data_IF_210605928886
#
_entry.id   IF_210605928886
#
_cell.length_a   1.000
_cell.length_b   1.000
_cell.length_c   1.000
_cell.angle_alpha   90.00
_cell.angle_beta   90.00
_cell.angle_gamma   90.00
#
_symmetry.space_group_name_H-M   'P 1'
#
loop_
_entity.id
_entity.type
_entity.pdbx_description
1 polymer ?
#
# COMPACT_ATOMS: atom_id res chain seq x y z
N UNK A 1 -36.67 17.28 40.31
CA UNK A 1 -36.13 17.47 39.05
C UNK A 1 -34.68 17.44 38.61
N UNK A 2 -34.51 16.25 38.09
CA UNK A 2 -34.40 15.60 36.70
C UNK A 2 -33.38 16.30 36.23
N UNK A 3 -32.07 15.46 35.60
CA UNK A 3 -30.93 15.77 34.95
C UNK A 3 -30.07 14.76 34.50
N UNK A 4 -30.42 13.27 34.32
CA UNK A 4 -29.71 12.31 34.06
C UNK A 4 -29.18 12.62 32.45
N UNK A 5 -27.95 12.64 32.09
CA UNK A 5 -26.89 12.88 30.66
C UNK A 5 -26.64 11.61 30.95
N UNK A 6 -27.30 10.62 29.94
CA UNK A 6 -27.22 9.56 29.33
C UNK A 6 -25.70 9.42 28.73
N UNK A 7 -24.30 8.86 29.04
CA UNK A 7 -23.76 8.13 28.70
C UNK A 7 -23.60 6.98 27.62
N UNK A 8 -23.36 7.51 26.19
CA UNK A 8 -23.42 6.89 25.21
C UNK A 8 -21.94 5.53 25.16
N UNK A 9 -22.54 4.45 25.35
CA UNK A 9 -21.61 3.33 25.22
C UNK A 9 -21.74 3.23 23.29
N UNK A 10 -20.35 3.37 22.94
CA UNK A 10 -19.77 2.76 21.53
C UNK A 10 -19.59 1.16 21.75
N UNK A 11 -20.45 0.20 21.83
CA UNK A 11 -19.87 -1.00 21.33
C UNK A 11 -19.84 -1.70 20.21
N UNK A 12 -18.10 -1.88 20.36
CA UNK A 12 -17.35 -1.83 19.21
C UNK A 12 -18.02 -3.68 18.86
N UNK A 13 -18.53 -3.71 17.79
CA UNK A 13 -18.70 -5.59 17.23
C UNK A 13 -17.74 -6.39 16.77
N UNK A 14 -17.24 -6.95 17.89
CA UNK A 14 -15.96 -7.91 17.42
C UNK A 14 -16.68 -8.84 17.24
N UNK A 15 -17.07 -9.25 16.08
CA UNK A 15 -17.62 -10.68 15.97
C UNK A 15 -17.59 -11.01 14.34
N UNK A 16 -16.47 -12.16 13.71
CA UNK A 16 -16.65 -12.71 12.46
C UNK A 16 -15.07 -13.06 12.52
N UNK A 17 -14.49 -13.87 13.05
CA UNK A 17 -13.56 -15.11 12.75
C UNK A 17 -14.08 -16.14 12.55
N UNK A 18 -14.84 -16.51 11.18
CA UNK A 18 -14.61 -17.43 10.89
C UNK A 18 -13.62 -18.37 10.37
N UNK A 19 -13.45 -19.67 10.89
CA UNK A 19 -12.49 -20.34 11.46
C UNK A 19 -12.80 -20.82 9.80
N UNK A 20 -12.06 -20.74 8.81
CA UNK A 20 -11.81 -21.65 7.55
C UNK A 20 -11.11 -22.86 7.30
N UNK A 21 -11.34 -23.91 7.73
CA UNK A 21 -10.61 -24.86 7.85
C UNK A 21 -10.11 -25.80 6.70
N UNK A 22 -9.34 -25.13 6.14
CA UNK A 22 -8.07 -25.58 4.66
C UNK A 22 -6.92 -26.37 5.56
N UNK A 23 -6.83 -27.42 4.44
CA UNK A 23 -5.90 -28.62 4.85
C UNK A 23 -4.55 -27.99 5.99
N UNK A 24 -4.01 -28.91 6.60
CA UNK A 24 -3.23 -28.42 7.79
C UNK A 24 -1.98 -27.63 6.57
N UNK A 25 -1.60 -26.60 5.84
CA UNK A 25 -0.15 -26.24 5.95
C UNK A 25 0.97 -26.79 6.78
N UNK A 26 1.84 -27.86 6.53
CA UNK A 26 2.80 -28.06 7.17
C UNK A 26 3.44 -26.97 7.72
N UNK A 27 3.49 -26.98 9.16
CA UNK A 27 3.69 -25.72 10.14
C UNK A 27 5.22 -25.53 10.19
N UNK A 28 5.35 -25.35 9.60
CA UNK A 28 6.34 -24.13 9.30
C UNK A 28 6.15 -22.63 10.27
N UNK A 29 6.56 -23.36 11.56
CA UNK A 29 6.35 -22.20 12.72
C UNK A 29 6.46 -20.67 12.93
N UNK A 30 4.81 -20.07 12.86
CA UNK A 30 5.11 -18.50 12.84
C UNK A 30 5.90 -18.22 13.07
N UNK A 31 6.49 -17.22 12.19
CA UNK A 31 7.44 -15.96 12.46
C UNK A 31 7.63 -15.17 13.85
N UNK A 32 7.95 -15.92 14.69
CA UNK A 32 8.39 -14.63 15.75
C UNK A 32 9.09 -13.49 15.42
N UNK A 33 8.32 -12.22 16.40
CA UNK A 33 8.80 -11.05 16.32
C UNK A 33 10.52 -11.06 16.20
N UNK A 34 11.28 -11.69 16.90
CA UNK A 34 12.86 -11.71 17.38
C UNK A 34 13.58 -12.85 15.95
N UNK A 35 12.64 -13.54 15.93
CA UNK A 35 13.11 -13.92 14.18
C UNK A 35 13.12 -13.60 12.56
N UNK A 36 12.80 -12.54 13.24
CA UNK A 36 12.86 -11.33 11.46
C UNK A 36 13.78 -10.77 12.09
N UNK A 37 14.90 -10.30 10.88
CA UNK A 37 15.98 -9.99 10.86
C UNK A 37 15.70 -8.42 10.90
N UNK A 38 16.93 -7.78 12.05
CA UNK A 38 16.95 -6.27 11.74
C UNK A 38 17.77 -5.77 10.75
N UNK A 39 16.92 -4.37 10.11
CA UNK A 39 17.98 -4.40 8.85
C UNK A 39 17.92 -2.45 9.36
N UNK A 40 18.91 -1.93 8.74
CA UNK A 40 19.43 -0.32 8.90
C UNK A 40 18.67 -0.05 7.55
N UNK A 41 18.01 0.78 7.77
CA UNK A 41 16.99 1.44 6.27
C UNK A 41 17.77 3.25 7.36
N UNK A 42 18.45 3.72 6.11
CA UNK A 42 18.83 4.98 6.10
C UNK A 42 17.36 6.24 6.84
N UNK A 43 17.89 7.28 7.62
CA UNK A 43 16.80 7.98 7.66
C UNK A 43 16.77 8.67 6.16
N UNK A 44 15.22 9.34 5.89
CA UNK A 44 15.48 9.55 4.49
C UNK A 44 16.30 11.48 4.76
N UNK A 45 16.47 11.91 3.72
CA UNK A 45 17.17 12.87 3.77
C UNK A 45 16.96 14.07 4.02
N UNK A 46 17.29 14.95 5.28
CA UNK A 46 16.90 16.31 5.98
C UNK A 46 16.68 17.74 4.79
N UNK A 47 15.61 17.73 5.06
CA UNK A 47 15.87 19.09 3.92
C UNK A 47 16.95 20.51 4.27
N UNK A 48 16.99 20.32 5.64
CA UNK A 48 18.21 21.40 5.90
C UNK A 48 20.08 21.04 5.33
N UNK A 49 19.98 19.69 4.46
CA UNK A 49 21.00 19.27 3.70
C UNK A 49 21.20 19.46 2.75
N UNK A 50 20.08 20.06 1.74
CA UNK A 50 19.49 20.03 0.64
C UNK A 50 20.95 21.21 0.13
N UNK A 51 21.17 20.71 -1.08
CA UNK A 51 22.10 21.76 -1.83
C UNK A 51 21.11 22.66 -2.32
N UNK A 52 22.17 23.65 -2.63
CA UNK A 52 21.11 24.87 -2.99
C UNK A 52 20.77 25.11 -4.41
N UNK A 53 21.19 24.10 -5.07
CA UNK A 53 21.24 23.65 -6.82
C UNK A 53 21.54 22.38 -6.79
N UNK A 54 20.99 21.62 -8.32
CA UNK A 54 21.52 20.20 -8.72
C UNK A 54 21.66 20.38 -10.04
N UNK A 55 22.90 20.28 -10.44
CA UNK A 55 23.46 20.35 -12.08
C UNK A 55 22.23 19.24 -13.24
N UNK A 56 22.01 20.52 -14.03
CA UNK A 56 20.97 20.08 -15.24
C UNK A 56 21.27 18.54 -15.84
N UNK A 57 20.55 17.52 -15.40
CA UNK A 57 20.43 15.76 -16.53
C UNK A 57 20.98 15.55 -15.56
N UNK A 58 21.35 15.57 -14.41
CA UNK A 58 21.19 14.61 -12.92
C UNK A 58 20.21 13.84 -13.11
N UNK A 59 20.09 12.14 -13.66
CA UNK A 59 18.45 11.76 -13.17
C UNK A 59 18.72 10.25 -12.31
N UNK A 60 18.08 9.78 -12.26
CA UNK A 60 17.59 8.29 -11.81
C UNK A 60 16.90 7.70 -12.35
N UNK A 61 17.27 6.30 -12.51
CA UNK A 61 16.63 5.70 -13.85
C UNK A 61 14.95 5.26 -13.53
N UNK A 62 14.00 5.52 -13.79
CA UNK A 62 12.25 4.84 -13.93
C UNK A 62 11.98 5.67 -12.83
N UNK A 63 12.67 7.49 -13.22
CA UNK A 63 11.98 8.83 -12.19
C UNK A 63 11.67 9.82 -13.33
N UNK A 64 10.59 10.33 -13.18
CA UNK A 64 10.66 11.13 -14.53
C UNK A 64 9.90 12.74 -13.55
N UNK A 65 10.45 13.81 -14.30
CA UNK A 65 9.68 15.03 -13.62
C UNK A 65 9.21 15.54 -14.28
N UNK A 66 7.81 15.96 -14.41
CA UNK A 66 7.12 16.06 -15.58
C UNK A 66 6.40 17.69 -15.23
N UNK A 67 6.61 18.61 -16.45
CA UNK A 67 6.95 19.84 -15.96
C UNK A 67 5.43 20.46 -16.36
N UNK A 68 4.09 19.29 -16.62
CA UNK A 68 2.72 20.06 -17.12
C UNK A 68 1.73 19.18 -16.48
N UNK A 69 1.43 19.73 -15.32
CA UNK A 69 0.25 19.58 -15.06
C UNK A 69 -0.81 21.06 -15.35
N UNK A 70 -0.06 22.24 -15.22
CA UNK A 70 -1.06 24.07 -15.29
C UNK A 70 -0.04 24.46 -16.03
N UNK A 71 0.01 24.75 -17.26
CA UNK A 71 0.63 25.86 -17.59
C UNK A 71 0.36 27.57 -17.67
N UNK A 72 -0.86 27.54 -16.59
CA UNK A 72 -0.87 29.17 -15.70
C UNK A 72 -0.05 29.14 -14.89
N UNK A 73 0.34 28.58 -13.60
CA UNK A 73 1.23 29.07 -12.72
C UNK A 73 2.09 27.37 -13.07
N UNK A 74 3.35 28.38 -12.86
CA UNK A 74 4.30 27.01 -13.07
C UNK A 74 4.89 26.75 -11.63
N UNK A 75 3.82 26.64 -10.57
CA UNK A 75 4.09 26.39 -8.91
C UNK A 75 3.94 25.09 -8.67
N UNK A 76 3.45 24.10 -9.68
CA UNK A 76 3.91 22.61 -9.85
C UNK A 76 4.42 21.74 -10.24
N UNK A 77 5.34 20.87 -9.92
CA UNK A 77 5.91 19.50 -10.39
C UNK A 77 5.26 18.52 -10.28
N UNK A 78 5.25 17.83 -11.40
CA UNK A 78 4.55 15.82 -10.68
C UNK A 78 5.73 15.01 -11.35
N UNK A 79 6.33 14.13 -9.87
CA UNK A 79 6.93 13.28 -10.10
C UNK A 79 6.57 12.02 -10.02
N UNK A 80 7.30 11.12 -10.91
CA UNK A 80 6.43 9.80 -11.45
C UNK A 80 7.46 8.94 -11.34
N UNK A 81 6.94 7.72 -10.77
CA UNK A 81 8.62 6.46 -10.45
C UNK A 81 7.31 5.22 -11.27
N UNK A 82 8.30 4.95 -12.19
CA UNK A 82 8.19 3.77 -13.37
C UNK A 82 8.52 2.64 -12.27
N UNK A 83 8.12 1.21 -13.25
CA UNK A 83 8.41 0.00 -12.62
C UNK A 83 8.04 -0.74 -11.69
N UNK A 84 7.07 -0.35 -10.89
CA UNK A 84 6.56 -0.63 -9.48
C UNK A 84 7.01 0.01 -9.12
N UNK A 85 8.16 0.85 -8.83
CA UNK A 85 8.74 2.00 -7.68
C UNK A 85 7.66 2.94 -7.40
N UNK A 86 7.98 3.06 -6.22
CA UNK A 86 7.49 4.00 -5.11
C UNK A 86 7.77 5.10 -4.81
N UNK A 87 7.86 6.69 -4.98
CA UNK A 87 7.89 7.52 -4.35
C UNK A 87 7.86 8.42 -3.36
N UNK A 88 8.38 8.94 -2.84
CA UNK A 88 8.03 9.91 -1.62
C UNK A 88 9.01 11.01 -1.50
N UNK A 89 8.43 12.49 -2.09
CA UNK A 89 9.17 13.47 -1.61
C UNK A 89 8.93 14.70 -1.06
N UNK A 90 10.00 15.28 -0.58
CA UNK A 90 9.91 16.08 0.72
C UNK A 90 9.68 15.43 2.29
N UNK A 91 9.34 16.03 3.33
CA UNK A 91 9.56 15.17 4.79
C UNK A 91 7.98 14.30 4.71
N UNK A 92 8.44 13.09 4.81
CA UNK A 92 7.22 12.26 5.63
C UNK A 92 6.67 12.63 6.70
N UNK A 93 5.39 13.25 6.82
CA UNK A 93 5.07 13.25 8.44
C UNK A 93 5.03 12.10 9.24
N UNK A 94 5.25 12.24 10.72
CA UNK A 94 5.52 11.18 11.11
C UNK A 94 4.55 10.33 11.26
N UNK A 95 4.25 9.25 10.91
CA UNK A 95 3.94 7.87 11.15
C UNK A 95 2.45 8.12 9.59
N UNK A 96 2.88 8.45 8.50
CA UNK A 96 2.53 8.71 7.79
C UNK A 96 2.90 7.15 6.58
N UNK A 97 2.19 6.50 6.07
CA UNK A 97 3.24 5.33 5.41
C UNK A 97 4.30 5.81 4.65
N UNK A 98 5.24 5.15 4.38
CA UNK A 98 6.49 6.03 3.42
C UNK A 98 6.31 5.33 2.00
N UNK A 99 5.28 4.71 2.22
CA UNK A 99 5.65 3.85 0.82
C UNK A 99 3.98 3.59 0.36
N UNK A 100 3.82 3.38 -0.92
CA UNK A 100 2.65 3.31 -1.49
C UNK A 100 2.07 4.47 -2.95
N UNK A 101 3.14 5.45 -2.99
CA UNK A 101 2.88 6.47 -4.20
C UNK A 101 3.41 6.28 -5.32
N UNK A 102 3.08 6.09 -6.59
CA UNK A 102 3.73 6.00 -7.89
C UNK A 102 4.07 7.25 -8.16
N UNK A 103 3.18 8.70 -7.93
CA UNK A 103 3.56 9.62 -8.33
C UNK A 103 2.91 10.73 -7.59
N UNK A 104 3.28 11.54 -7.30
CA UNK A 104 3.25 12.97 -6.30
C UNK A 104 3.09 14.66 -6.38
N UNK A 105 2.69 15.06 -6.68
CA UNK A 105 2.95 16.47 -7.20
C UNK A 105 3.63 17.52 -5.86
N UNK A 106 4.55 18.43 -6.33
CA UNK A 106 4.91 18.84 -5.32
C UNK A 106 5.16 20.71 -5.63
N UNK A 107 5.55 21.19 -4.80
CA UNK A 107 5.47 22.77 -5.59
C UNK A 107 7.21 22.86 -5.61
N UNK A 108 7.43 23.32 -7.19
CA UNK A 108 8.59 23.86 -7.69
C UNK A 108 9.06 25.14 -6.52
N UNK A 109 10.65 25.07 -6.30
CA UNK A 109 10.76 25.93 -5.12
C UNK A 109 12.21 25.83 -5.10
N UNK A 110 12.68 25.14 -3.66
CA UNK A 110 13.88 24.49 -2.95
C UNK A 110 13.97 23.34 -3.48
N UNK A 111 15.60 22.79 -3.43
CA UNK A 111 15.81 21.25 -3.54
C UNK A 111 15.28 20.52 -2.47
N UNK A 112 14.37 19.51 -3.10
CA UNK A 112 13.76 18.31 -1.70
C UNK A 112 14.03 17.28 -1.74
N UNK A 113 14.15 16.24 -0.55
CA UNK A 113 14.79 15.38 -0.74
C UNK A 113 13.66 14.09 -0.97
N UNK A 114 14.06 13.40 -1.71
CA UNK A 114 13.87 12.15 -2.29
C UNK A 114 13.67 10.49 -1.96
N UNK A 115 12.93 9.89 -1.73
CA UNK A 115 13.08 8.66 -1.17
C UNK A 115 12.61 7.55 -2.77
N UNK A 116 13.07 6.94 -3.09
CA UNK A 116 12.52 5.80 -4.12
C UNK A 116 12.38 4.03 -3.70
N UNK A 117 11.60 3.57 -3.70
CA UNK A 117 11.62 2.40 -3.10
C UNK A 117 11.16 0.96 -4.30
N UNK A 118 11.99 0.19 -4.22
CA UNK A 118 11.32 -0.88 -5.41
C UNK A 118 11.28 -2.06 -4.73
N UNK A 119 10.24 -2.92 -4.42
CA UNK A 119 9.98 -4.34 -4.27
C UNK A 119 10.88 -5.46 -5.50
N UNK A 120 12.43 -6.15 -4.90
CA UNK A 120 12.77 -7.04 -5.99
C UNK A 120 12.88 -8.43 -5.00
N UNK A 121 12.08 -9.44 -6.35
CA UNK A 121 11.51 -10.48 -5.53
C UNK A 121 12.44 -10.95 -6.60
N UNK A 122 13.65 -12.09 -6.40
CA UNK A 122 14.30 -12.78 -6.66
C UNK A 122 14.12 -14.50 -6.97
N UNK A 123 13.90 -14.88 -6.15
CA UNK A 123 12.75 -16.35 -6.19
C UNK A 123 11.63 -16.46 -5.04
N UNK A 124 11.05 -17.30 -5.39
CA UNK A 124 9.74 -17.33 -4.37
C UNK A 124 10.33 -17.70 -3.09
N UNK A 125 9.83 -16.43 -2.03
CA UNK A 125 10.32 -16.14 -0.80
C UNK A 125 12.29 -15.65 -0.17
N UNK A 126 12.33 -15.32 -1.16
CA UNK A 126 13.58 -14.58 -1.33
C UNK A 126 13.09 -13.15 -2.19
N UNK A 127 13.11 -11.96 -1.55
CA UNK A 127 12.87 -10.28 -1.83
C UNK A 127 13.63 -9.89 -0.91
N UNK A 128 14.00 -8.55 -1.70
CA UNK A 128 14.76 -7.16 -1.35
C UNK A 128 14.06 -6.14 -1.44
N UNK A 129 14.34 -4.70 -0.71
CA UNK A 129 14.04 -3.48 -0.98
C UNK A 129 15.19 -2.95 -0.87
N UNK A 130 15.08 -2.25 -2.39
CA UNK A 130 16.10 -1.35 -3.24
C UNK A 130 15.35 -0.07 -2.68
N UNK A 131 16.43 0.85 -1.46
CA UNK A 131 15.75 2.17 -1.48
C UNK A 131 17.05 3.08 -1.74
N UNK A 132 16.49 4.05 -2.55
CA UNK A 132 17.48 4.91 -3.18
C UNK A 132 16.99 6.61 -2.33
N UNK A 133 17.88 7.00 -1.76
CA UNK A 133 17.66 8.43 -1.78
C UNK A 133 18.54 9.12 -2.37
N UNK A 134 17.48 10.90 -2.18
CA UNK A 134 18.32 11.29 -3.65
C UNK A 134 17.90 12.74 -3.12
N UNK A 135 18.61 13.84 -4.28
CA UNK A 135 17.76 15.34 -4.37
C UNK A 135 17.52 15.33 -5.37
N UNK A 136 15.98 16.44 -5.24
CA UNK A 136 15.45 16.83 -6.29
C UNK A 136 15.20 18.00 -6.61
N UNK A 137 15.84 18.49 -7.86
CA UNK A 137 15.42 20.04 -8.06
C UNK A 137 14.35 20.04 -9.05
N UNK A 138 13.30 20.33 -8.99
CA UNK A 138 12.38 20.73 -9.40
C UNK A 138 12.37 21.77 -10.54
N UNK A 139 13.41 22.57 -10.13
CA UNK A 139 13.14 23.82 -10.93
C UNK A 139 14.35 23.12 -12.57
N UNK A 140 15.08 22.51 -12.33
CA UNK A 140 15.93 21.63 -13.42
C UNK A 140 15.79 20.19 -13.91
N UNK A 141 14.16 19.82 -13.09
CA UNK A 141 13.42 18.76 -13.77
C UNK A 141 14.69 17.35 -12.95
N UNK A 142 16.39 17.68 -12.41
CA UNK A 142 17.37 17.07 -11.90
C UNK A 142 16.79 16.14 -11.15
N UNK A 143 17.68 14.85 -10.45
CA UNK A 143 17.61 14.26 -9.81
C UNK A 143 18.51 13.65 -9.38
N UNK A 144 19.30 14.13 -7.69
CA UNK A 144 21.04 13.28 -7.77
C UNK A 144 20.73 12.37 -6.68
N UNK A 145 20.78 11.27 -6.94
CA UNK A 145 21.65 10.20 -5.99
C UNK A 145 22.38 10.34 -4.94
N UNK A 146 21.82 9.91 -3.69
CA UNK A 146 22.72 10.28 -2.78
C UNK A 146 23.27 8.71 -2.06
N UNK A 147 22.32 7.65 -1.91
CA UNK A 147 22.76 6.70 -1.84
C UNK A 147 21.58 5.47 -2.03
N UNK A 148 22.25 4.18 -2.37
CA UNK A 148 21.35 3.32 -2.64
C UNK A 148 21.55 1.99 -1.44
N UNK A 149 20.47 1.55 -0.71
CA UNK A 149 20.43 0.53 0.60
C UNK A 149 19.31 -0.57 0.10
N UNK A 150 20.19 -2.02 0.23
CA UNK A 150 19.55 -3.31 -0.14
C UNK A 150 18.93 -3.68 1.09
N UNK A 151 18.13 -3.97 1.75
CA UNK A 151 17.86 -4.65 2.64
C UNK A 151 17.12 -6.18 2.28
N UNK A 152 17.44 -7.02 2.91
CA UNK A 152 16.86 -8.32 2.67
C UNK A 152 15.45 -8.81 3.53
N UNK A 153 14.49 -9.14 2.96
CA UNK A 153 12.93 -9.20 3.05
C UNK A 153 13.00 -10.75 3.89
N UNK A 154 12.57 -11.22 5.09
CA UNK A 154 12.09 -11.82 5.80
C UNK A 154 10.46 -12.44 5.21
N UNK A 155 10.16 -13.68 4.62
CA UNK A 155 8.71 -14.12 4.67
C UNK A 155 8.22 -14.26 5.87
N UNK A 156 6.75 -13.45 6.33
CA UNK A 156 6.44 -12.96 7.48
C UNK A 156 5.34 -14.42 7.23
N UNK A 157 4.57 -14.29 5.97
CA UNK A 157 2.75 -15.23 5.33
C UNK A 157 3.54 -15.53 4.30
N UNK A 158 2.57 -16.82 3.62
CA UNK A 158 2.55 -17.19 2.59
C UNK A 158 0.93 -17.71 2.31
N UNK A 159 0.34 -16.85 1.11
CA UNK A 159 -0.85 -16.62 0.60
C UNK A 159 -1.43 -17.88 -0.27
N UNK A 160 -2.49 -17.44 -0.92
CA UNK A 160 -2.95 -18.00 -2.09
C UNK A 160 -2.14 -17.23 -3.26
N UNK A 161 -2.46 -18.12 -4.18
CA UNK A 161 -1.57 -17.60 -5.67
C UNK A 161 -0.54 -17.62 -5.42
N UNK A 162 0.63 -18.10 -4.21
CA UNK A 162 1.90 -17.79 -4.15
C UNK A 162 2.08 -16.22 -3.81
N UNK A 163 1.29 -15.64 -3.16
CA UNK A 163 1.26 -14.46 -2.40
C UNK A 163 2.26 -14.69 -1.07
N UNK A 164 2.79 -13.74 -0.94
CA UNK A 164 3.69 -13.56 -0.03
C UNK A 164 4.10 -12.44 0.66
N UNK A 165 4.13 -11.81 1.73
CA UNK A 165 3.55 -11.13 3.01
C UNK A 165 5.17 -11.04 3.03
N UNK A 166 6.05 -9.69 3.54
CA UNK A 166 7.44 -10.00 3.94
C UNK A 166 7.51 -9.00 5.07
N UNK A 167 8.98 -8.97 5.62
CA UNK A 167 9.18 -7.99 6.55
C UNK A 167 10.54 -8.06 6.97
N UNK A 168 10.66 -7.24 7.71
CA UNK A 168 12.21 -6.67 8.43
C UNK A 168 11.60 -6.02 9.73
N UNK A 169 12.82 -6.32 10.65
CA UNK A 169 12.93 -5.14 12.01
C UNK A 169 13.63 -3.73 11.57
N UNK A 170 13.62 -3.23 12.17
CA UNK A 170 14.02 -1.33 12.33
C UNK A 170 13.75 -0.89 13.44
N UNK A 171 14.71 -1.19 14.31
CA UNK A 171 14.64 -1.02 16.24
C UNK A 171 13.62 -1.82 16.61
N UNK A 172 12.13 -1.25 17.36
CA UNK A 172 11.30 -1.96 17.99
C UNK A 172 9.83 -1.82 16.63
N UNK A 173 10.34 -1.57 15.85
CA UNK A 173 9.55 -1.68 14.57
C UNK A 173 9.71 -2.82 13.59
N UNK A 174 8.10 -3.76 13.38
CA UNK A 174 8.61 -4.50 12.33
C UNK A 174 7.67 -3.53 10.88
N UNK A 175 8.83 -4.22 10.22
CA UNK A 175 8.09 -3.22 8.98
C UNK A 175 7.82 -4.34 7.98
N UNK A 176 6.34 -3.67 7.31
CA UNK A 176 6.00 -5.19 6.74
C UNK A 176 5.59 -4.49 5.22
N UNK A 177 6.03 -5.57 4.34
CA UNK A 177 5.80 -5.05 2.85
C UNK A 177 5.03 -6.29 2.10
N UNK A 178 4.17 -5.48 1.71
CA UNK A 178 2.85 -6.45 1.14
C UNK A 178 3.41 -5.87 -0.76
N UNK A 179 3.60 -6.86 -1.60
CA UNK A 179 3.60 -7.07 -2.87
C UNK A 179 2.35 -6.24 -3.54
N UNK A 180 2.27 -5.47 -4.65
CA UNK A 180 0.95 -4.57 -4.97
C UNK A 180 1.17 -4.74 -6.61
N UNK A 181 0.08 -6.08 -7.24
CA UNK A 181 0.37 -5.98 -8.75
C UNK A 181 -1.06 -4.56 -9.55
N UNK A 182 -2.21 -4.79 -8.78
CA UNK A 182 -2.97 -3.14 -8.48
C UNK A 182 -2.96 -2.63 -7.19
N UNK A 183 -3.65 -1.62 -6.89
CA UNK A 183 -4.06 -0.98 -5.93
C UNK A 183 -4.35 -1.59 -4.82
N UNK A 184 -3.75 -1.59 -3.69
CA UNK A 184 -4.24 -2.28 -2.54
C UNK A 184 -4.86 -1.11 -1.60
N UNK A 185 -6.05 -1.38 -1.05
CA UNK A 185 -6.16 -0.28 -0.01
C UNK A 185 -6.16 -1.12 1.34
N UNK A 186 -5.66 -0.22 2.45
CA UNK A 186 -5.12 -0.71 3.46
C UNK A 186 -6.00 0.16 4.55
N UNK A 187 -5.90 -0.26 5.77
CA UNK A 187 -6.45 0.50 7.07
C UNK A 187 -5.23 0.33 8.00
N UNK A 188 -4.15 1.42 8.28
CA UNK A 188 -3.47 1.62 9.17
C UNK A 188 -3.79 1.07 10.88
N UNK A 189 -2.29 1.03 11.58
CA UNK A 189 -2.06 0.62 12.92
C UNK A 189 -3.04 1.99 13.31
N UNK A 190 -3.04 2.92 13.14
CA UNK A 190 -3.98 4.68 13.59
C UNK A 190 -5.69 4.65 12.98
N UNK A 191 -6.12 3.56 12.20
CA UNK A 191 -7.15 3.48 11.73
C UNK A 191 -7.19 4.26 10.35
N UNK A 192 -6.33 4.73 9.96
CA UNK A 192 -6.23 5.45 8.68
C UNK A 192 -5.94 4.58 7.70
N UNK A 193 -7.29 5.21 6.56
CA UNK A 193 -7.52 4.40 5.66
C UNK A 193 -6.49 4.73 3.78
N UNK A 194 -6.07 4.61 3.60
CA UNK A 194 -4.95 4.61 2.52
C UNK A 194 -4.94 3.64 1.56
N UNK A 195 -4.24 3.74 0.14
CA UNK A 195 -4.16 2.88 -1.13
C UNK A 195 -2.76 2.95 -1.84
N UNK A 196 -2.25 2.29 -2.36
CA UNK A 196 -1.41 1.86 -3.12
C UNK A 196 -1.12 2.15 -4.29
N UNK A 197 -0.38 2.45 -5.24
CA UNK A 197 -0.07 2.58 -6.67
C UNK A 197 1.09 2.49 -7.37
N UNK A 198 1.77 1.81 -6.36
CA UNK A 198 2.75 1.46 -6.88
C UNK A 198 2.99 0.32 -6.57
N UNK A 199 3.84 -1.02 -6.86
CA UNK A 199 4.05 -2.17 -7.07
C UNK A 199 4.18 -2.93 -5.45
N UNK A 200 4.39 -1.83 -4.30
CA UNK A 200 4.34 -2.89 -2.97
C UNK A 200 3.87 -1.53 -1.76
N UNK A 201 2.90 -1.89 -0.86
CA UNK A 201 2.92 -1.47 0.56
C UNK A 201 4.53 -1.33 1.61
N UNK A 202 4.29 -0.49 1.86
CA UNK A 202 5.47 -0.84 3.40
C UNK A 202 4.43 0.00 4.56
N UNK A 203 4.21 -0.40 5.75
CA UNK A 203 3.70 0.35 6.64
C UNK A 203 4.70 -0.33 7.92
N UNK A 204 4.70 0.41 8.99
CA UNK A 204 5.50 -0.40 10.27
C UNK A 204 4.49 -0.18 10.91
N UNK A 205 4.87 -1.33 11.63
CA UNK A 205 4.29 -1.86 12.98
C UNK A 205 4.81 -1.69 14.20
N UNK A 206 4.19 -0.87 15.45
CA UNK A 206 4.75 -0.70 16.37
C UNK A 206 5.03 -1.74 17.80
N UNK A 207 5.58 -2.23 17.99
CA UNK A 207 6.22 -3.48 18.78
C UNK A 207 6.02 -2.81 20.12
N UNK A 208 6.06 -1.80 20.49
CA UNK A 208 6.08 -1.36 22.03
C UNK A 208 5.06 -1.06 22.27
N UNK A 209 3.74 -0.82 21.26
CA UNK A 209 2.34 0.10 21.50
C UNK A 209 1.67 -0.75 22.15
N UNK A 210 1.48 -0.29 23.20
CA UNK A 210 0.38 -0.60 24.57
C UNK A 210 -0.66 -1.53 24.07
N UNK A 211 -1.27 -1.31 23.08
CA UNK A 211 -2.77 -1.34 22.58
C UNK A 211 -2.75 -2.38 21.81
N UNK A 212 -1.61 -3.10 21.45
CA UNK A 212 -0.98 -3.71 19.94
C UNK A 212 -1.25 -2.42 19.01
N UNK A 213 -0.74 -3.24 17.59
CA UNK A 213 -0.88 -2.80 16.29
C UNK A 213 -1.34 -3.61 14.94
N UNK A 214 -2.45 -3.28 14.33
CA UNK A 214 -2.59 -4.14 12.86
C UNK A 214 -2.92 -3.05 11.99
N UNK A 215 -2.54 -4.21 10.98
CA UNK A 215 -2.90 -3.53 9.51
C UNK A 215 -3.96 -4.32 8.78
N UNK A 216 -4.94 -3.80 8.34
CA UNK A 216 -5.42 -4.96 6.89
C UNK A 216 -5.30 -4.03 6.31
N UNK A 217 -4.82 -5.32 4.67
CA UNK A 217 -5.24 -4.63 3.57
C UNK A 217 -5.73 -5.58 2.53
N UNK A 218 -6.62 -5.29 1.71
CA UNK A 218 -7.09 -5.77 0.84
C UNK A 218 -6.63 -5.29 -1.32
N UNK A 219 -6.73 -6.43 -2.00
CA UNK A 219 -6.80 -5.60 -3.05
C UNK A 219 -6.45 -6.88 -3.83
N UNK A 220 -5.86 -6.61 -5.50
CA UNK A 220 -6.60 -8.02 -6.56
C UNK A 220 -4.98 -7.90 -6.79
N UNK A 221 -5.15 -9.89 -7.02
CA UNK A 221 -4.14 -9.73 -7.69
C UNK A 221 -4.53 -11.06 -8.86
N UNK A 222 -3.69 -11.45 -9.48
CA UNK A 222 -3.64 -11.92 -11.13
C UNK A 222 -3.11 -13.77 -9.97
N UNK A 223 -4.20 -14.34 -10.41
CA UNK A 223 -4.08 -15.68 -10.72
C UNK A 223 -4.43 -16.97 -11.88
N UNK A 224 -3.28 -17.65 -12.20
CA UNK A 224 -2.84 -18.34 -13.36
C UNK A 224 -4.02 -20.10 -13.06
N UNK A 225 -5.17 -19.74 -12.47
CA UNK A 225 -6.09 -20.30 -12.53
C UNK A 225 -6.76 -20.80 -13.65
N UNK A 226 -6.74 -22.15 -14.28
CA UNK A 226 -7.66 -22.61 -15.13
C UNK A 226 -8.70 -22.69 -14.98
N UNK A 227 -9.05 -21.58 -16.39
CA UNK A 227 -10.62 -21.25 -16.29
C UNK A 227 -11.42 -22.28 -15.70
N UNK A 228 -12.53 -22.35 -14.49
CA UNK A 228 -13.30 -23.12 -14.06
C UNK A 228 -14.24 -24.00 -15.24
N UNK A 229 -14.67 -24.69 -15.39
CA UNK A 229 -15.44 -25.59 -16.19
C UNK A 229 -16.85 -24.42 -16.51
N UNK A 230 -17.06 -23.80 -17.53
CA UNK A 230 -17.54 -22.96 -17.46
C UNK A 230 -19.09 -23.69 -17.65
N UNK A 231 -20.35 -23.45 -16.32
CA UNK A 231 -21.56 -24.02 -16.11
C UNK A 231 -21.97 -24.34 -17.36
N UNK A 232 -22.20 -25.38 -18.38
CA UNK A 232 -23.20 -24.91 -19.85
C UNK A 232 -23.90 -23.71 -19.37
N UNK A 233 -24.10 -22.51 -20.20
CA UNK A 233 -25.17 -21.32 -20.47
C UNK A 233 -26.40 -22.44 -20.83
N UNK A 234 -27.51 -22.35 -20.31
CA UNK A 234 -28.79 -22.37 -20.55
C UNK A 234 -29.06 -22.12 -22.09
N UNK A 235 -29.65 -23.06 -23.20
CA UNK A 235 -29.45 -22.36 -24.33
C UNK A 235 -30.91 -21.96 -24.54
N UNK A 236 -30.16 -20.37 -24.62
CA UNK A 236 -31.08 -19.11 -24.96
C UNK A 236 -30.84 -19.66 -26.71
N UNK A 237 -31.84 -19.09 -27.19
CA UNK A 237 -32.48 -18.93 -28.58
C UNK A 237 -31.55 -18.08 -29.37
N UNK A 238 -31.49 -18.26 -30.61
CA UNK A 238 -30.14 -17.35 -31.40
C UNK A 238 -30.99 -16.28 -31.88
N UNK A 239 -31.06 -15.37 -31.65
CA UNK A 239 -31.79 -14.32 -33.06
C UNK A 239 -30.48 -12.64 -32.38
N UNK A 240 -29.70 -12.72 -32.06
CA UNK A 240 -29.05 -11.08 -31.64
C UNK A 240 -28.00 -11.63 -31.97
N UNK A 241 -27.10 -10.88 -33.44
CA UNK A 241 -25.79 -11.28 -33.66
C UNK A 241 -24.68 -9.73 -33.08
N UNK A 242 -24.41 -9.56 -31.90
CA UNK A 242 -23.45 -8.48 -31.68
C UNK A 242 -22.37 -8.67 -32.23
N UNK A 243 -21.62 -7.37 -32.42
CA UNK A 243 -19.54 -7.38 -33.16
C UNK A 243 -18.80 -8.11 -32.00
N UNK A 244 -17.93 -8.78 -32.50
CA UNK A 244 -17.31 -9.49 -31.31
C UNK A 244 -16.24 -8.19 -30.69
N UNK A 245 -16.59 -8.00 -29.45
CA UNK A 245 -15.50 -7.17 -28.83
C UNK A 245 -14.55 -8.06 -28.51
N UNK A 246 -13.27 -7.49 -28.59
CA UNK A 246 -12.00 -8.32 -28.79
C UNK A 246 -12.54 -9.28 -27.14
N UNK A 247 -12.31 -10.61 -27.34
CA UNK A 247 -11.75 -11.15 -26.38
C UNK A 247 -10.58 -11.14 -25.34
N UNK A 248 -10.59 -10.56 -23.99
CA UNK A 248 -9.62 -9.87 -23.39
C UNK A 248 -9.11 -11.90 -23.13
N UNK A 249 -7.30 -12.04 -23.38
CA UNK A 249 -7.14 -13.45 -23.04
C UNK A 249 -7.97 -14.05 -21.99
N UNK A 250 -8.51 -14.93 -22.02
CA UNK A 250 -9.51 -15.92 -20.84
C UNK A 250 -9.07 -16.66 -19.67
N UNK A 251 -7.55 -16.15 -19.71
CA UNK A 251 -6.83 -17.10 -18.67
C UNK A 251 -5.95 -15.76 -17.28
N UNK A 252 -6.40 -14.70 -17.17
CA UNK A 252 -6.05 -14.33 -16.27
C UNK A 252 -7.32 -13.88 -15.63
N UNK A 253 -7.44 -14.38 -14.44
CA UNK A 253 -8.46 -14.45 -13.58
C UNK A 253 -8.03 -13.24 -12.29
N UNK A 254 -8.71 -12.42 -11.93
CA UNK A 254 -8.35 -11.21 -10.86
C UNK A 254 -9.19 -11.81 -9.10
N UNK A 255 -8.31 -12.14 -8.39
CA UNK A 255 -9.44 -12.33 -7.27
C UNK A 255 -8.78 -11.23 -5.94
N UNK A 256 -9.50 -10.89 -4.94
CA UNK A 256 -9.56 -10.37 -4.01
C UNK A 256 -8.85 -10.93 -2.76
N UNK A 257 -7.56 -10.33 -2.81
CA UNK A 257 -6.69 -11.08 -1.03
C UNK A 257 -6.72 -10.39 -0.05
N UNK A 258 -7.16 -10.58 0.82
CA UNK A 258 -7.00 -9.88 2.45
C UNK A 258 -5.89 -10.31 3.24
N UNK A 259 -5.03 -9.12 3.28
CA UNK A 259 -3.84 -9.82 4.62
C UNK A 259 -4.44 -8.82 5.76
N UNK A 260 -3.92 -9.59 6.85
CA UNK A 260 -4.05 -8.99 8.21
C UNK A 260 -2.50 -9.32 9.06
N UNK A 261 -2.22 -8.27 9.48
CA UNK A 261 -1.07 -8.63 10.15
C UNK A 261 -1.01 -7.48 11.40
N UNK A 262 -1.07 -8.21 12.66
CA UNK A 262 -1.15 -7.97 14.30
C UNK A 262 0.11 -8.12 14.74
N UNK A 263 0.19 -6.96 15.62
CA UNK A 263 1.53 -7.41 17.03
C UNK A 263 0.90 -6.87 18.08
N UNK A 264 1.22 -7.36 19.20
CA UNK A 264 0.01 -7.73 20.17
C UNK A 264 1.51 -7.84 21.64
N UNK A 265 1.34 -7.14 22.75
CA UNK A 265 2.38 -7.67 23.85
C UNK A 265 1.82 -7.62 25.41
N UNK A 266 1.17 -8.49 25.72
CA UNK A 266 0.92 -8.30 27.32
C UNK A 266 1.84 -8.05 27.92
N UNK A 267 1.98 -7.71 29.59
CA UNK A 267 2.99 -7.45 30.39
C UNK A 267 3.66 -8.53 30.83
N UNK A 268 3.25 -9.69 30.31
CA UNK A 268 4.02 -11.03 30.84
C UNK A 268 4.56 -11.73 29.29
N UNK A 269 4.79 -10.79 28.33
CA UNK A 269 5.35 -11.28 26.80
C UNK A 269 6.71 -11.05 27.11
N UNK A 270 7.85 -12.13 26.62
CA UNK A 270 9.08 -11.49 26.62
C UNK A 270 9.23 -10.53 25.56
N UNK A 271 8.67 -10.84 24.37
CA UNK A 271 8.33 -9.99 23.39
C UNK A 271 7.08 -9.89 22.45
N UNK A 272 6.90 -9.31 21.48
CA UNK A 272 5.57 -8.77 21.23
C UNK A 272 5.28 -10.70 20.09
N UNK A 273 4.12 -11.10 20.22
CA UNK A 273 2.96 -11.80 19.57
C UNK A 273 2.79 -11.33 17.99
N UNK A 274 3.48 -11.68 16.94
CA UNK A 274 3.52 -11.34 15.63
C UNK A 274 2.25 -12.31 15.34
N UNK A 275 1.18 -12.08 14.76
CA UNK A 275 -0.14 -12.73 14.23
C UNK A 275 0.15 -12.60 12.24
N UNK A 276 0.15 -12.88 11.35
CA UNK A 276 0.28 -12.58 10.11
C UNK A 276 -0.99 -13.53 9.42
N UNK A 277 -1.57 -13.36 9.14
CA UNK A 277 -2.81 -13.92 7.94
C UNK A 277 -2.97 -13.40 6.97
N UNK A 278 -3.45 -14.19 5.58
CA UNK A 278 -3.46 -14.09 3.98
C UNK A 278 -4.51 -14.81 3.77
N UNK A 279 -5.60 -14.48 3.06
CA UNK A 279 -6.33 -15.52 2.52
C UNK A 279 -7.63 -14.43 1.56
N UNK A 280 -8.42 -15.54 0.59
CA UNK A 280 -9.25 -14.61 -0.19
C UNK A 280 -10.05 -13.98 0.32
N UNK A 281 -10.25 -13.04 -0.38
CA UNK A 281 -11.61 -12.07 0.41
C UNK A 281 -13.20 -12.31 0.52
N UNK A 282 -13.10 -12.79 -0.78
CA UNK A 282 -14.55 -13.56 -1.45
C UNK A 282 -14.54 -14.83 -0.96
N UNK A 283 -15.67 -15.08 -0.62
CA UNK A 283 -16.50 -16.11 -0.05
C UNK A 283 -16.51 -16.73 -1.85
N UNK A 284 -16.56 -17.81 -1.88
CA UNK A 284 -16.82 -18.68 -3.32
C UNK A 284 -17.93 -18.92 -3.49
N UNK A 285 -19.02 -18.01 -3.30
CA UNK A 285 -20.40 -17.70 -3.32
C UNK A 285 -20.67 -16.65 -4.48
N UNK A 286 -20.30 -16.67 -5.53
CA UNK A 286 -20.75 -16.47 -7.24
C UNK A 286 -21.36 -14.94 -7.11
N UNK A 287 -20.94 -14.32 -6.63
CA UNK A 287 -21.32 -12.48 -6.60
C UNK A 287 -20.65 -12.17 -7.74
N UNK A 288 -20.65 -11.94 -8.74
CA UNK A 288 -20.45 -11.49 -9.74
C UNK A 288 -20.56 -9.97 -9.37
N UNK A 289 -19.68 -9.30 -9.25
CA UNK A 289 -19.28 -7.98 -8.58
C UNK A 289 -19.63 -6.93 -10.28
N UNK A 290 -20.58 -6.59 -10.55
CA UNK A 290 -20.88 -5.75 -11.23
C UNK A 290 -20.56 -4.14 -10.89
N UNK A 291 -19.51 -3.86 -11.72
CA UNK A 291 -18.72 -2.59 -11.29
C UNK A 291 -19.58 -2.16 -11.87
N UNK A 292 -20.38 -1.17 -10.87
CA UNK A 292 -21.03 -0.15 -10.54
C UNK A 292 -19.74 1.24 -10.58
N UNK A 293 -19.67 1.58 -11.46
CA UNK A 293 -18.74 2.76 -12.01
C UNK A 293 -19.62 3.92 -10.57
N UNK A 294 -19.29 4.29 -9.09
CA UNK A 294 -19.58 4.93 -9.22
C UNK A 294 -19.31 6.08 -9.38
N UNK A 295 -20.69 7.24 -10.29
CA UNK A 295 -20.05 8.44 -10.77
C UNK A 295 -20.61 9.11 -9.61
N UNK A 296 -19.13 9.64 -8.79
CA UNK A 296 -19.17 10.57 -7.89
C UNK A 296 -19.82 12.38 -8.40
N UNK A 297 -21.12 12.28 -9.02
CA UNK A 297 -21.47 13.22 -9.40
C UNK A 297 -21.30 14.54 -8.49
N UNK A 298 -20.39 15.66 -9.17
CA UNK A 298 -20.52 16.92 -8.72
C UNK A 298 -21.69 17.13 -7.97
N UNK A 299 -21.80 17.62 -6.80
CA UNK A 299 -23.17 18.90 -6.41
C UNK A 299 -22.85 18.85 -4.29
N UNK A 300 -21.99 19.77 -4.52
CA UNK A 300 -20.97 20.52 -2.73
C UNK A 300 -21.34 21.94 -2.83
N UNK A 301 -22.78 22.48 -3.03
CA UNK A 301 -22.87 23.76 -2.88
C UNK A 301 -22.38 23.92 -1.57
N UNK A 302 -21.66 24.82 -1.69
CA UNK A 302 -21.03 25.16 -0.37
C UNK A 302 -21.62 26.55 -0.08
N UNK A 303 -22.25 26.89 1.12
CA UNK A 303 -22.97 28.11 1.63
C UNK A 303 -21.86 29.23 1.82
N UNK A 304 -21.81 30.31 1.16
CA UNK A 304 -21.61 31.48 1.18
C UNK A 304 -21.87 32.12 2.83
N UNK A 305 -20.76 32.30 3.42
CA UNK A 305 -20.95 33.35 4.33
C UNK A 305 -20.51 34.56 4.48
N UNK A 306 -21.60 35.43 4.76
CA UNK A 306 -21.79 36.97 4.56
C UNK A 306 -20.26 37.72 5.45
N UNK A 307 -19.84 38.15 5.51
CA UNK A 307 -19.23 39.13 6.18
C UNK A 307 -19.85 39.85 6.73
N UNK A 308 -19.49 39.67 8.44
CA UNK A 308 -20.19 40.89 9.20
C UNK A 308 -19.54 42.10 9.01
N UNK A 309 -20.35 43.07 8.96
CA UNK A 309 -19.94 44.70 8.86
C UNK A 309 -19.48 45.15 9.68
N UNK A 310 -18.55 45.40 10.21
CA UNK A 310 -18.07 46.69 11.53
C UNK A 310 -17.94 48.19 11.22
#
# INVERSE_FOLDING_TARGET
MRGLAKSSCVAIAAASLALVAGAPAEAAGSPSFSSVPEARVPEMLHPKDAPDAIPAGERIDSVRVDENAMRVQQSFATVVADGGRCVAVGAIPPGVAPSGVAQTSIRVGAVLPMRVERLVERKPGEAELEIVDAWLDARTSSIRQVVTTRVSLTTLAKGPASYTVYGFRKGSELQVVMPSQERIGYVDPRGQIGFTQCGHLRIGLDGAAKNGAMIVAAGRIRTNRAPSPRRPAPLFHPQFVMPQSQALPADMMMRVVQVSVSMSRTKRDREPLLSVSVGWAEDDEGITASASTVDMGEDFEVPIAEPAEE
#
